data_IF_584338963235
#
_entry.id   IF_584338963235
#
_cell.length_a   1.000
_cell.length_b   1.000
_cell.length_c   1.000
_cell.angle_alpha   90.00
_cell.angle_beta   90.00
_cell.angle_gamma   90.00
#
_symmetry.space_group_name_H-M   'P 1'
#
loop_
_entity.id
_entity.type
_entity.pdbx_description
1 polymer ?
#
# COMPACT_ATOMS: atom_id res chain seq x y z
N UNK A 1 18.32 72.07 -21.03
CA UNK A 1 17.15 71.04 -21.30
C UNK A 1 17.65 70.05 -21.66
N UNK A 2 16.54 68.74 -20.77
CA UNK A 2 16.20 67.46 -20.91
C UNK A 2 17.16 66.85 -20.21
N UNK A 3 16.88 65.12 -19.94
CA UNK A 3 15.82 65.29 -18.32
C UNK A 3 16.83 64.34 -17.65
N UNK A 4 16.35 64.58 -15.85
CA UNK A 4 16.58 63.40 -14.98
C UNK A 4 15.84 62.20 -15.32
N UNK A 5 16.64 61.07 -15.29
CA UNK A 5 15.88 59.73 -15.14
C UNK A 5 15.19 59.36 -13.61
N UNK A 6 13.96 58.73 -13.73
CA UNK A 6 13.51 58.61 -12.52
C UNK A 6 13.78 57.28 -12.03
N UNK A 7 14.26 56.53 -11.06
CA UNK A 7 14.47 55.18 -10.75
C UNK A 7 12.89 54.58 -9.98
N UNK A 8 12.37 54.33 -10.29
CA UNK A 8 11.59 53.28 -9.86
C UNK A 8 11.53 52.21 -9.40
N UNK A 9 10.82 52.99 -7.70
CA UNK A 9 11.40 51.28 -6.76
C UNK A 9 9.74 50.88 -7.18
N UNK A 10 10.35 49.27 -7.62
CA UNK A 10 9.49 48.22 -7.87
C UNK A 10 9.03 47.39 -6.55
N UNK A 11 7.92 48.17 -5.55
CA UNK A 11 7.47 47.12 -4.03
C UNK A 11 7.24 45.87 -4.82
N UNK A 12 7.88 44.99 -4.14
CA UNK A 12 7.59 43.34 -4.84
C UNK A 12 6.54 43.24 -3.82
N UNK A 13 5.25 42.82 -3.91
CA UNK A 13 4.54 42.25 -2.92
C UNK A 13 4.36 40.57 -3.30
N UNK A 14 4.68 40.59 -2.18
CA UNK A 14 5.30 38.59 -1.85
C UNK A 14 3.59 38.43 -1.86
N UNK A 15 3.21 38.09 -2.81
CA UNK A 15 2.06 37.06 -2.61
C UNK A 15 2.29 35.64 -1.84
N UNK A 16 2.12 35.73 -0.13
CA UNK A 16 2.02 34.01 0.27
C UNK A 16 0.91 33.27 -0.86
N UNK A 17 1.69 32.58 -1.26
CA UNK A 17 0.82 31.11 -2.23
C UNK A 17 0.42 30.15 -0.64
N UNK A 18 -1.00 30.34 -1.29
CA UNK A 18 -1.93 29.42 0.18
C UNK A 18 -1.33 28.19 0.22
N UNK A 19 -0.60 28.42 1.57
CA UNK A 19 -0.43 26.32 1.88
C UNK A 19 -1.27 25.39 1.97
N UNK A 20 -0.69 24.34 0.83
CA UNK A 20 -1.37 22.98 0.42
C UNK A 20 -3.22 23.11 1.06
N UNK A 21 -3.93 22.83 -0.33
CA UNK A 21 -4.92 22.59 0.11
C UNK A 21 -5.14 20.88 0.66
N UNK A 22 -5.05 21.15 2.19
CA UNK A 22 -5.53 20.10 2.78
C UNK A 22 -6.83 19.61 2.17
N UNK A 23 -7.27 18.40 1.34
CA UNK A 23 -8.21 17.74 0.72
C UNK A 23 -9.51 17.78 1.68
N UNK A 24 -10.57 18.37 2.05
CA UNK A 24 -11.63 18.15 3.28
C UNK A 24 -11.57 17.04 3.38
N UNK A 25 -11.46 16.25 4.76
CA UNK A 25 -11.78 15.25 4.82
C UNK A 25 -13.78 15.25 5.01
N UNK A 26 -14.35 14.07 4.75
CA UNK A 26 -16.10 14.12 4.78
C UNK A 26 -16.19 13.20 5.84
N UNK A 27 -17.08 13.95 6.37
CA UNK A 27 -18.05 12.88 7.83
C UNK A 27 -18.82 11.55 6.90
N UNK A 28 -18.15 10.39 7.17
CA UNK A 28 -18.91 9.07 6.60
C UNK A 28 -18.52 7.87 7.87
N UNK A 29 -19.68 7.34 7.93
CA UNK A 29 -19.89 6.21 8.97
C UNK A 29 -19.97 4.50 8.44
N UNK A 30 -19.31 3.68 8.72
CA UNK A 30 -19.36 2.31 8.51
C UNK A 30 -20.81 1.87 7.63
N UNK A 31 -21.80 2.22 7.85
CA UNK A 31 -23.56 2.44 7.17
C UNK A 31 -22.98 2.93 5.46
N UNK A 32 -22.65 4.33 5.44
CA UNK A 32 -22.08 5.20 4.38
C UNK A 32 -21.58 3.94 3.28
N UNK A 33 -20.13 3.51 3.69
CA UNK A 33 -19.36 3.11 2.99
C UNK A 33 -20.41 1.79 2.69
N UNK A 34 -20.67 0.66 3.27
CA UNK A 34 -21.42 -0.50 2.98
C UNK A 34 -22.59 -0.14 1.78
N UNK A 35 -23.71 0.68 2.20
CA UNK A 35 -24.58 1.33 1.25
C UNK A 35 -24.15 2.19 -0.18
N UNK A 36 -22.76 2.50 -0.03
CA UNK A 36 -22.35 2.74 -0.99
C UNK A 36 -22.37 2.26 -2.57
N UNK A 37 -22.88 3.23 -3.58
CA UNK A 37 -23.09 2.00 -4.13
C UNK A 37 -22.68 3.21 -5.73
N UNK A 38 -22.13 2.76 -6.99
CA UNK A 38 -21.88 3.35 -8.28
C UNK A 38 -23.25 3.47 -9.32
N UNK A 39 -23.34 5.17 -9.49
CA UNK A 39 -24.55 5.15 -10.28
C UNK A 39 -24.38 5.20 -11.62
N UNK A 40 -23.73 4.11 -12.07
CA UNK A 40 -23.45 3.40 -13.63
C UNK A 40 -22.97 4.40 -14.53
N UNK A 41 -22.67 5.52 -13.93
CA UNK A 41 -21.98 6.74 -14.81
C UNK A 41 -21.09 7.53 -14.12
N UNK A 42 -20.31 8.29 -14.70
CA UNK A 42 -19.24 9.34 -14.34
C UNK A 42 -17.48 8.60 -13.83
N UNK A 43 -17.18 9.64 -13.13
CA UNK A 43 -15.86 8.99 -12.65
C UNK A 43 -16.37 9.26 -10.82
N UNK A 44 -15.84 8.18 -9.99
CA UNK A 44 -15.06 8.42 -8.44
C UNK A 44 -15.62 10.16 -8.15
N UNK A 45 -16.24 10.13 -7.32
CA UNK A 45 -16.42 11.37 -6.66
C UNK A 45 -14.94 12.54 -6.12
N UNK A 46 -14.83 13.65 -6.67
CA UNK A 46 -13.51 14.23 -6.14
C UNK A 46 -13.18 14.38 -4.88
N UNK A 47 -11.65 13.75 -4.05
CA UNK A 47 -11.49 14.12 -2.97
C UNK A 47 -12.26 12.92 -2.30
N UNK A 48 -12.75 12.78 -0.88
CA UNK A 48 -12.91 11.77 -0.12
C UNK A 48 -14.01 11.07 -0.50
N UNK A 49 -14.75 10.39 -0.26
CA UNK A 49 -16.52 9.70 -0.42
C UNK A 49 -16.26 8.68 0.20
N UNK A 50 -17.64 8.16 0.91
CA UNK A 50 -17.58 6.51 0.97
C UNK A 50 -17.88 5.58 -0.23
N UNK A 51 -18.02 5.57 -1.41
CA UNK A 51 -17.75 5.09 -2.61
C UNK A 51 -16.66 4.69 -2.53
N UNK A 52 -15.42 5.57 -2.79
CA UNK A 52 -14.16 5.48 -3.02
C UNK A 52 -13.28 4.65 -1.71
N UNK A 53 -14.07 4.95 -0.81
CA UNK A 53 -13.16 4.00 0.31
C UNK A 53 -14.28 2.42 0.37
N UNK A 54 -15.41 2.30 -0.16
CA UNK A 54 -16.10 0.74 -0.50
C UNK A 54 -15.05 0.07 -1.84
N UNK A 55 -14.76 1.08 -2.62
CA UNK A 55 -14.02 0.43 -3.77
C UNK A 55 -12.62 0.09 -3.54
N UNK A 56 -11.93 0.68 -2.82
CA UNK A 56 -10.70 0.48 -2.13
C UNK A 56 -10.45 -0.94 -1.39
N UNK A 57 -11.64 -0.58 -0.63
CA UNK A 57 -12.16 -2.24 0.27
C UNK A 57 -12.24 -3.14 -1.11
N UNK A 58 -12.50 -2.90 -1.62
CA UNK A 58 -13.18 -4.51 -2.65
C UNK A 58 -11.92 -4.64 -3.52
N UNK A 59 -11.13 -3.63 -3.82
CA UNK A 59 -10.04 -3.80 -4.82
C UNK A 59 -9.05 -5.04 -3.95
N UNK A 60 -8.68 -4.35 -2.71
CA UNK A 60 -8.09 -5.49 -1.54
C UNK A 60 -8.69 -6.75 -1.13
N UNK A 61 -9.76 -7.37 -1.40
CA UNK A 61 -10.54 -8.20 -1.63
C UNK A 61 -10.53 -9.29 -2.70
N UNK A 62 -10.16 -8.42 -3.97
CA UNK A 62 -9.83 -9.13 -5.05
C UNK A 62 -8.43 -8.94 -5.15
N UNK A 63 -7.38 -9.10 -4.24
CA UNK A 63 -5.89 -8.87 -4.18
C UNK A 63 -5.12 -8.50 -5.88
N UNK A 64 -5.91 -7.05 -5.12
CA UNK A 64 -5.29 -5.63 -5.81
C UNK A 64 -5.33 -4.86 -4.62
N UNK A 65 -3.98 -4.59 -4.02
CA UNK A 65 -4.19 -4.29 -2.96
C UNK A 65 -3.86 -2.21 -3.67
N UNK A 66 -4.89 -0.99 -2.86
CA UNK A 66 -5.06 0.13 -3.32
C UNK A 66 -4.18 0.66 -2.65
N UNK A 67 -3.37 0.02 -1.33
CA UNK A 67 -2.38 0.62 -0.26
C UNK A 67 -3.35 0.64 0.92
N UNK A 68 -3.14 2.06 1.31
CA UNK A 68 -4.50 2.27 2.46
C UNK A 68 -5.62 2.46 2.04
N UNK A 69 -6.51 2.20 2.65
CA UNK A 69 -7.97 2.52 2.74
C UNK A 69 -8.00 4.13 3.03
N UNK A 70 -8.33 5.00 2.67
CA UNK A 70 -8.46 6.31 2.86
C UNK A 70 -9.54 7.57 2.50
N UNK A 71 -10.14 6.68 1.73
CA UNK A 71 -11.68 7.03 0.72
C UNK A 71 -11.31 8.13 0.03
N UNK A 72 -10.11 8.83 -0.21
CA UNK A 72 -9.67 9.59 -1.21
C UNK A 72 -9.80 8.80 -2.70
N UNK A 73 -9.94 9.77 -3.95
CA UNK A 73 -10.08 9.59 -5.12
C UNK A 73 -8.51 10.29 -5.43
N UNK A 74 -7.63 9.50 -5.99
CA UNK A 74 -6.56 9.46 -6.85
C UNK A 74 -5.22 8.80 -7.28
N UNK A 75 -4.32 9.00 -7.79
CA UNK A 75 -3.29 8.58 -8.43
C UNK A 75 -3.50 6.38 -7.88
N UNK A 76 -3.30 6.42 -6.37
CA UNK A 76 -3.63 5.27 -5.92
C UNK A 76 -4.84 4.14 -6.33
N UNK A 77 -5.92 4.85 -5.92
CA UNK A 77 -7.16 4.15 -6.73
C UNK A 77 -7.32 4.21 -8.01
N UNK A 78 -7.03 4.94 -8.79
CA UNK A 78 -6.56 5.05 -10.26
C UNK A 78 -5.89 3.78 -10.74
N UNK A 79 -4.22 3.96 -10.58
CA UNK A 79 -3.24 2.30 -10.51
C UNK A 79 -3.62 1.04 -9.98
N UNK A 80 -4.83 1.14 -9.43
CA UNK A 80 -5.54 -0.43 -8.40
C UNK A 80 -6.74 -0.51 -9.50
N UNK A 81 -7.05 0.18 -9.46
CA UNK A 81 -8.42 -0.07 -10.86
C UNK A 81 -7.70 -0.71 -12.32
N UNK A 82 -6.55 -0.02 -12.68
CA UNK A 82 -5.85 -0.62 -14.22
C UNK A 82 -5.16 -1.77 -13.46
N UNK A 83 -4.88 -2.35 -12.62
CA UNK A 83 -4.06 -3.89 -11.92
C UNK A 83 -5.77 -4.62 -12.00
N UNK A 84 -6.45 -4.08 -11.32
CA UNK A 84 -7.67 -5.31 -11.32
C UNK A 84 -8.54 -5.01 -13.32
N UNK A 85 -8.76 -4.46 -13.82
CA UNK A 85 -8.95 -4.03 -15.05
C UNK A 85 -7.82 -4.96 -15.88
N UNK A 86 -6.54 -5.00 -15.88
CA UNK A 86 -5.70 -6.40 -16.68
C UNK A 86 -6.01 -7.61 -15.56
N UNK A 87 -6.45 -7.89 -14.48
CA UNK A 87 -6.54 -8.99 -14.00
C UNK A 87 -7.88 -9.44 -14.68
N UNK A 88 -8.74 -9.14 -15.27
CA UNK A 88 -10.06 -9.35 -16.01
C UNK A 88 -9.71 -8.91 -17.29
N UNK A 89 -9.00 -8.60 -17.93
CA UNK A 89 -8.80 -8.46 -19.21
C UNK A 89 -9.89 -7.57 -19.93
N UNK A 90 -9.87 -6.32 -19.22
CA UNK A 90 -10.91 -5.28 -19.07
C UNK A 90 -9.40 -4.13 -20.51
N UNK A 91 -10.30 -3.09 -20.85
CA UNK A 91 -9.58 -2.19 -21.18
C UNK A 91 -9.29 -1.39 -19.83
N UNK A 92 -7.78 -0.90 -20.00
CA UNK A 92 -6.99 -0.50 -18.56
C UNK A 92 -6.79 0.62 -18.18
N UNK A 93 -8.09 1.84 -18.29
CA UNK A 93 -8.04 3.08 -18.36
C UNK A 93 -7.76 3.61 -16.98
N UNK A 94 -7.99 2.87 -15.85
CA UNK A 94 -8.04 3.18 -14.45
C UNK A 94 -9.29 4.17 -13.71
N UNK A 95 -10.79 3.64 -14.84
CA UNK A 95 -11.46 4.61 -14.59
C UNK A 95 -13.06 3.64 -14.13
N UNK A 96 -13.81 4.17 -12.92
CA UNK A 96 -14.64 3.19 -12.24
C UNK A 96 -15.73 3.29 -13.25
N UNK A 97 -16.30 1.76 -14.01
CA UNK A 97 -17.36 1.78 -15.05
C UNK A 97 -18.49 0.89 -14.25
N UNK A 98 -19.72 0.43 -15.03
CA UNK A 98 -20.39 -0.59 -15.19
C UNK A 98 -19.52 -2.03 -15.22
N UNK A 99 -19.10 -2.27 -15.92
CA UNK A 99 -18.18 -3.53 -15.81
C UNK A 99 -17.18 -3.69 -14.60
N UNK A 100 -16.36 -2.95 -14.14
CA UNK A 100 -15.29 -2.99 -13.14
C UNK A 100 -16.24 -3.45 -11.63
N UNK A 101 -17.49 -2.49 -11.80
CA UNK A 101 -18.16 -2.06 -10.42
C UNK A 101 -18.39 -3.95 -10.08
N UNK A 102 -19.62 -4.20 -11.45
CA UNK A 102 -19.84 -4.82 -11.03
C UNK A 102 -19.25 -6.68 -10.90
N UNK A 103 -17.98 -6.26 -11.50
CA UNK A 103 -16.91 -7.73 -10.99
C UNK A 103 -16.23 -7.59 -9.76
N UNK A 104 -16.28 -6.01 -9.49
CA UNK A 104 -15.66 -5.60 -7.49
C UNK A 104 -16.67 -5.99 -7.22
N UNK A 105 -18.28 -6.27 -6.79
CA UNK A 105 -19.08 -6.08 -6.15
C UNK A 105 -19.14 -8.11 -5.69
N UNK A 106 -18.13 -8.69 -6.53
CA UNK A 106 -18.45 -10.12 -6.32
C UNK A 106 -17.61 -10.25 -4.86
N UNK A 107 -16.73 -9.32 -4.80
CA UNK A 107 -15.70 -9.65 -3.40
C UNK A 107 -16.34 -8.62 -2.62
N UNK A 108 -17.91 -8.46 -2.29
CA UNK A 108 -19.17 -7.74 -1.31
C UNK A 108 -19.34 -9.05 -0.44
N UNK A 109 -18.71 -10.40 -0.51
CA UNK A 109 -19.29 -11.74 -0.24
C UNK A 109 -19.84 -11.62 1.46
N UNK A 110 -19.27 -10.38 2.10
CA UNK A 110 -19.05 -10.41 3.66
C UNK A 110 -19.10 -8.56 3.94
N UNK A 111 -19.37 -8.34 4.94
CA UNK A 111 -19.32 -7.13 5.91
C UNK A 111 -18.10 -6.44 5.37
N UNK A 112 -18.29 -5.33 4.37
CA UNK A 112 -16.65 -4.61 4.64
C UNK A 112 -16.04 -3.75 5.26
N UNK A 113 -17.29 -3.35 6.49
CA UNK A 113 -16.57 -2.78 7.60
C UNK A 113 -17.09 -3.71 8.84
N UNK A 114 -16.74 -3.77 9.73
CA UNK A 114 -16.58 -4.17 11.40
C UNK A 114 -16.47 -3.83 12.65
N UNK A 115 -16.63 -4.85 13.45
CA UNK A 115 -16.09 -4.10 14.89
C UNK A 115 -15.43 -4.85 15.78
N UNK A 116 -14.22 -3.96 15.97
CA UNK A 116 -12.95 -4.53 16.80
C UNK A 116 -12.98 -3.85 18.06
N UNK A 117 -12.95 -5.04 19.10
CA UNK A 117 -12.62 -4.82 20.65
C UNK A 117 -11.40 -4.86 21.00
N UNK A 118 -10.34 -3.38 20.86
CA UNK A 118 -9.32 -3.58 21.37
C UNK A 118 -8.71 -4.37 22.55
N UNK A 119 -7.63 -5.40 22.35
CA UNK A 119 -7.06 -5.93 23.44
C UNK A 119 -5.62 -5.37 24.01
N UNK A 120 -5.40 -5.65 25.22
CA UNK A 120 -4.48 -5.68 26.00
C UNK A 120 -3.12 -5.78 25.27
N UNK A 121 -2.93 -6.86 24.35
CA UNK A 121 -1.67 -6.98 23.70
C UNK A 121 -1.91 -6.45 21.99
N UNK A 122 -3.18 -5.70 22.03
CA UNK A 122 -2.70 -4.08 21.01
C UNK A 122 -1.80 -2.72 21.89
N UNK A 123 -2.07 -2.96 23.10
CA UNK A 123 -1.29 -2.12 23.82
C UNK A 123 0.44 -2.08 23.83
N UNK A 124 1.05 -3.41 23.95
CA UNK A 124 1.74 -4.47 24.30
C UNK A 124 2.90 -4.11 22.99
N UNK A 125 4.35 -3.53 23.90
CA UNK A 125 5.15 -3.57 23.02
C UNK A 125 4.89 -2.28 22.27
N UNK A 126 4.50 -0.77 22.54
CA UNK A 126 4.98 0.30 21.75
C UNK A 126 5.90 1.25 22.31
N UNK A 127 6.76 2.01 21.64
CA UNK A 127 7.73 2.90 22.06
C UNK A 127 7.26 4.19 21.82
N UNK A 128 7.71 5.57 22.60
CA UNK A 128 7.12 6.55 22.66
C UNK A 128 7.18 7.72 21.37
N UNK A 129 8.29 7.28 20.54
CA UNK A 129 9.05 8.04 19.30
C UNK A 129 9.65 7.18 18.63
N UNK A 130 10.30 7.07 17.19
CA UNK A 130 11.56 6.26 16.63
C UNK A 130 12.16 7.70 15.98
N UNK A 131 13.17 8.23 16.83
CA UNK A 131 14.42 8.59 16.17
C UNK A 131 14.52 9.07 14.79
N UNK A 132 15.12 10.02 14.39
CA UNK A 132 15.67 10.14 13.42
C UNK A 132 17.24 9.98 13.03
N UNK A 133 17.96 9.93 14.10
CA UNK A 133 19.36 9.63 14.22
C UNK A 133 19.35 8.35 14.26
N UNK A 134 20.19 7.16 13.08
CA UNK A 134 20.57 5.68 13.50
C UNK A 134 21.38 5.36 14.24
N UNK A 135 22.36 6.53 15.11
CA UNK A 135 23.09 5.79 16.71
C UNK A 135 21.61 5.46 17.84
N UNK A 136 21.08 6.70 17.73
CA UNK A 136 19.31 6.31 18.40
C UNK A 136 18.71 5.53 17.63
N UNK A 137 18.68 4.85 17.18
CA UNK A 137 17.58 3.91 16.88
C UNK A 137 17.85 2.55 17.08
N UNK A 138 19.65 2.47 17.13
CA UNK A 138 20.67 1.42 17.23
C UNK A 138 20.66 0.91 18.83
N UNK A 139 20.06 1.95 19.71
CA UNK A 139 20.31 1.68 20.74
C UNK A 139 18.47 1.41 21.78
N UNK A 140 17.40 1.83 20.77
CA UNK A 140 16.17 1.16 21.11
C UNK A 140 15.99 -0.30 21.31
N UNK A 141 15.33 -0.81 21.93
CA UNK A 141 14.70 -1.91 22.04
C UNK A 141 14.12 -2.60 20.94
N UNK A 142 13.52 -2.07 20.13
CA UNK A 142 12.36 -2.27 18.98
C UNK A 142 12.04 -0.86 18.14
N UNK A 143 11.99 -0.96 16.59
CA UNK A 143 11.44 -0.34 16.04
C UNK A 143 10.05 -0.57 15.83
N UNK A 144 9.08 -0.12 17.08
CA UNK A 144 8.01 -0.96 17.09
C UNK A 144 6.91 0.50 16.70
N UNK A 145 5.48 -0.09 16.65
CA UNK A 145 4.43 1.37 16.44
C UNK A 145 4.66 2.36 17.95
N UNK A 146 4.42 3.36 17.56
CA UNK A 146 3.92 4.80 18.61
C UNK A 146 2.78 4.59 19.64
N UNK A 147 1.54 4.08 18.44
CA UNK A 147 0.38 3.57 19.33
C UNK A 147 -0.23 2.89 19.01
N UNK A 148 -1.17 2.64 19.42
CA UNK A 148 -2.16 1.28 18.89
C UNK A 148 -3.56 1.86 17.85
N UNK A 149 -3.56 3.40 17.57
CA UNK A 149 -4.30 3.64 16.54
C UNK A 149 -3.55 3.21 15.20
N UNK A 150 -1.67 3.26 15.29
CA UNK A 150 -0.84 2.76 14.32
C UNK A 150 -1.38 1.40 13.57
N UNK A 151 -0.55 0.73 14.75
CA UNK A 151 -1.03 -0.68 14.62
C UNK A 151 -2.20 -0.95 14.30
N UNK A 152 -3.07 -0.90 14.88
CA UNK A 152 -4.83 -0.88 14.34
C UNK A 152 -5.36 -0.70 12.77
N UNK A 153 -4.65 0.66 12.79
CA UNK A 153 -5.16 1.08 11.33
C UNK A 153 -3.92 0.13 10.28
N UNK A 154 -2.71 -0.25 10.52
CA UNK A 154 -1.59 -0.86 9.54
C UNK A 154 -2.86 -2.94 9.68
N UNK A 155 -3.38 -3.17 10.77
CA UNK A 155 -3.38 -4.64 11.00
C UNK A 155 -5.09 -4.25 9.77
N UNK A 156 -5.54 -3.27 9.75
CA UNK A 156 -6.90 -2.95 9.12
C UNK A 156 -6.38 -3.09 7.80
N UNK A 157 -5.35 -2.18 7.60
CA UNK A 157 -5.16 -2.20 5.60
C UNK A 157 -5.23 -0.53 5.78
N UNK A 158 -5.40 0.67 6.87
CA UNK A 158 -6.40 1.92 6.79
C UNK A 158 -5.34 2.99 6.76
N UNK A 159 -5.67 3.93 6.49
CA UNK A 159 -5.03 5.33 6.88
C UNK A 159 -4.77 5.52 8.58
N UNK A 160 -4.46 5.97 9.05
CA UNK A 160 -4.39 6.54 10.34
C UNK A 160 -5.82 7.36 10.79
N UNK A 161 -5.23 8.64 9.84
CA UNK A 161 -6.65 9.57 10.11
C UNK A 161 -7.77 8.86 10.21
N UNK A 162 -8.09 8.68 8.31
CA UNK A 162 -9.21 7.77 8.42
C UNK A 162 -9.61 6.96 9.62
N UNK A 163 -8.64 5.90 10.03
CA UNK A 163 -9.23 4.99 11.20
C UNK A 163 -10.15 5.94 12.30
N UNK A 164 -9.34 6.68 12.77
CA UNK A 164 -9.66 7.77 13.49
C UNK A 164 -11.09 8.66 13.10
N UNK A 165 -11.42 9.08 12.20
CA UNK A 165 -12.37 9.76 11.74
C UNK A 165 -13.23 8.53 11.69
N UNK A 166 -13.30 7.20 11.52
CA UNK A 166 -14.33 6.42 11.65
C UNK A 166 -14.91 6.16 12.62
N UNK A 167 -14.04 6.76 13.97
CA UNK A 167 -14.23 6.66 15.61
C UNK A 167 -13.93 7.37 16.28
N UNK A 168 -14.85 8.80 15.99
CA UNK A 168 -14.21 10.23 16.43
C UNK A 168 -14.49 10.26 18.02
N UNK A 169 -15.06 9.26 18.50
CA UNK A 169 -14.93 9.53 20.18
C UNK A 169 -14.23 8.61 20.70
N UNK A 170 -13.23 7.66 19.72
CA UNK A 170 -12.38 6.56 20.26
C UNK A 170 -11.41 6.94 20.85
N UNK A 171 -10.44 6.53 22.05
CA UNK A 171 -9.16 6.98 22.58
C UNK A 171 -7.81 6.00 22.21
N UNK A 172 -9.08 4.67 21.54
CA UNK A 172 -7.75 4.03 21.06
C UNK A 172 -6.85 3.05 22.18
N UNK A 173 -7.95 2.46 23.30
CA UNK A 173 -7.46 2.13 24.14
C UNK A 173 -7.44 0.35 24.36
N UNK A 174 -7.54 -0.50 25.70
CA UNK A 174 -7.58 -1.89 25.38
C UNK A 174 -9.48 -1.27 26.46
N UNK A 175 -10.17 -2.63 25.50
CA UNK A 175 -11.39 -3.12 25.96
C UNK A 175 -12.73 -1.78 25.14
N UNK A 176 -11.81 -0.81 24.51
CA UNK A 176 -12.82 -0.18 23.42
C UNK A 176 -13.71 -1.04 22.21
N UNK A 177 -14.03 -0.98 21.81
CA UNK A 177 -14.64 -1.40 20.34
C UNK A 177 -14.63 -0.61 19.30
N UNK A 178 -14.02 -0.69 18.56
CA UNK A 178 -13.86 0.74 17.42
C UNK A 178 -14.08 -0.36 16.04
N UNK A 179 -14.61 0.85 15.20
CA UNK A 179 -15.05 0.48 13.54
C UNK A 179 -13.98 0.64 12.58
N UNK A 180 -13.82 -0.61 12.14
CA UNK A 180 -12.91 -1.14 11.17
C UNK A 180 -13.32 -1.29 10.08
N UNK A 181 -12.05 -1.26 8.47
CA UNK A 181 -12.63 -2.17 7.60
C UNK A 181 -12.09 -3.60 7.37
N UNK A 182 -12.82 -4.20 6.63
CA UNK A 182 -12.47 -5.74 6.65
C UNK A 182 -11.80 -6.05 5.36
N UNK A 183 -9.97 -6.24 5.76
CA UNK A 183 -9.74 -6.52 4.29
C UNK A 183 -9.81 -8.13 4.26
N UNK A 184 -9.14 -8.30 2.80
CA UNK A 184 -8.97 -9.54 2.59
C UNK A 184 -8.25 -10.52 3.17
N UNK A 185 -8.25 -12.07 3.32
CA UNK A 185 -7.28 -12.65 4.54
C UNK A 185 -6.05 -12.95 3.24
N UNK A 186 -4.95 -12.58 3.27
CA UNK A 186 -3.70 -13.14 2.95
C UNK A 186 -3.21 -14.56 2.14
N UNK A 187 -3.44 -13.96 0.99
CA UNK A 187 -2.99 -15.02 0.32
C UNK A 187 -1.76 -16.31 0.72
N UNK A 188 -1.59 -17.02 0.55
CA UNK A 188 -0.49 -17.92 0.99
C UNK A 188 0.35 -19.35 -0.43
N UNK A 189 -0.99 -18.53 -1.69
CA UNK A 189 -0.16 -19.15 -3.06
C UNK A 189 0.65 -18.84 -3.53
N UNK A 190 1.59 -20.16 -4.03
CA UNK A 190 2.93 -19.60 -4.36
C UNK A 190 2.77 -19.02 -5.45
N UNK A 191 3.97 -18.09 -5.81
CA UNK A 191 4.36 -17.10 -6.65
C UNK A 191 5.76 -17.38 -7.57
N UNK A 192 6.03 -17.80 -8.53
CA UNK A 192 6.94 -17.92 -9.50
C UNK A 192 7.74 -16.81 -10.24
N UNK A 193 6.86 -15.75 -10.42
CA UNK A 193 7.53 -14.40 -10.89
C UNK A 193 6.51 -13.67 -10.33
N UNK A 194 7.66 -12.18 -10.37
CA UNK A 194 6.95 -10.90 -9.68
C UNK A 194 7.38 -10.33 -10.50
N UNK A 195 6.52 -8.97 -11.36
CA UNK A 195 7.08 -7.83 -12.40
C UNK A 195 7.09 -6.72 -11.51
N UNK A 196 7.88 -6.16 -11.54
CA UNK A 196 7.96 -4.74 -11.05
C UNK A 196 8.16 -3.22 -11.69
N UNK A 197 6.52 -2.77 -12.15
CA UNK A 197 6.76 -1.92 -13.18
C UNK A 197 6.88 -0.67 -11.96
N UNK A 198 7.90 0.52 -12.25
CA UNK A 198 8.56 1.85 -11.91
C UNK A 198 7.76 2.51 -12.65
N UNK A 199 7.08 2.79 -13.82
CA UNK A 199 5.82 3.29 -14.19
C UNK A 199 4.77 4.01 -13.92
N UNK A 200 4.14 2.85 -13.36
CA UNK A 200 2.56 2.40 -13.02
C UNK A 200 3.21 2.56 -11.22
N UNK A 201 3.98 2.51 -10.65
CA UNK A 201 4.21 2.31 -9.05
C UNK A 201 3.57 0.74 -8.80
N UNK A 202 3.86 -0.21 -9.34
CA UNK A 202 2.80 -1.48 -8.89
C UNK A 202 4.31 -2.94 -8.80
N UNK A 203 3.51 -3.66 -8.23
CA UNK A 203 4.26 -4.58 -7.97
C UNK A 203 3.48 -6.07 -8.20
N UNK A 204 3.44 -6.82 -8.99
CA UNK A 204 2.00 -7.82 -9.57
C UNK A 204 3.25 -9.06 -9.90
N UNK A 205 2.32 -9.77 -9.12
CA UNK A 205 3.03 -11.12 -8.60
C UNK A 205 2.36 -12.51 -9.04
N UNK A 206 2.69 -13.61 -9.96
CA UNK A 206 1.81 -14.47 -10.59
C UNK A 206 2.39 -15.37 -10.40
N UNK A 207 1.74 -16.78 -10.42
CA UNK A 207 1.47 -18.09 -10.04
C UNK A 207 2.46 -18.84 -11.81
N UNK A 208 2.55 -20.17 -11.23
CA UNK A 208 3.30 -21.15 -11.86
C UNK A 208 2.99 -21.34 -13.44
N UNK A 209 1.53 -20.77 -13.53
CA UNK A 209 0.39 -20.96 -14.53
C UNK A 209 0.58 -19.68 -15.75
N UNK A 210 1.51 -17.96 -14.42
CA UNK A 210 1.22 -17.25 -15.04
C UNK A 210 -0.05 -16.22 -15.16
N UNK A 211 -1.35 -17.03 -14.15
CA UNK A 211 -2.12 -15.92 -13.57
C UNK A 211 -1.79 -14.67 -12.36
N UNK A 212 -2.33 -13.70 -12.75
CA UNK A 212 -2.24 -13.01 -11.13
C UNK A 212 -2.86 -13.12 -10.21
N UNK A 213 -1.65 -13.70 -9.25
CA UNK A 213 -2.51 -13.71 -7.60
C UNK A 213 -2.52 -12.25 -7.13
N UNK A 214 -1.69 -11.51 -6.42
CA UNK A 214 -1.49 -10.30 -6.15
C UNK A 214 -0.93 -9.17 -6.93
N UNK A 215 -1.62 -7.99 -6.99
CA UNK A 215 -0.58 -6.83 -7.54
C UNK A 215 -0.79 -5.96 -6.24
N UNK A 216 0.32 -5.06 -6.06
CA UNK A 216 0.53 -4.33 -4.82
C UNK A 216 1.05 -2.64 -5.26
N UNK A 217 0.19 -1.62 -4.72
CA UNK A 217 1.34 -0.30 -4.95
C UNK A 217 3.10 -0.37 -4.40
N UNK A 218 3.54 0.19 -4.74
CA UNK A 218 5.01 0.05 -4.95
C UNK A 218 6.14 1.84 -4.97
N UNK A 219 6.13 1.81 -4.01
CA UNK A 219 7.58 3.20 -4.60
C UNK A 219 8.81 2.26 -4.95
N UNK A 220 8.78 2.05 -6.25
CA UNK A 220 10.31 1.64 -6.99
C UNK A 220 11.09 3.23 -7.05
N UNK A 221 12.26 2.61 -7.05
CA UNK A 221 13.48 4.26 -6.66
C UNK A 221 13.50 5.11 -7.80
N UNK A 222 14.39 6.41 -7.39
CA UNK A 222 13.82 7.41 -8.27
C UNK A 222 14.90 7.82 -9.38
N UNK A 223 15.12 8.09 -10.56
CA UNK A 223 15.94 8.15 -11.67
C UNK A 223 17.44 8.53 -10.79
N UNK A 224 17.26 9.39 -9.59
CA UNK A 224 18.58 10.11 -8.85
C UNK A 224 19.15 8.58 -7.82
N UNK A 225 18.49 7.41 -7.85
CA UNK A 225 18.94 5.87 -7.44
C UNK A 225 18.07 5.18 -7.80
N UNK A 226 18.49 4.72 -9.62
CA UNK A 226 17.67 3.60 -9.99
C UNK A 226 17.98 2.11 -9.04
N UNK A 227 16.50 1.86 -9.14
CA UNK A 227 15.76 -0.14 -8.88
C UNK A 227 16.91 -0.62 -10.05
N UNK A 228 17.48 -1.89 -10.05
CA UNK A 228 18.18 -2.64 -10.74
C UNK A 228 17.09 -2.93 -11.90
N UNK A 229 17.80 -3.67 -12.81
CA UNK A 229 17.41 -4.01 -14.11
C UNK A 229 17.46 -5.15 -14.74
N UNK A 230 16.50 -5.84 -15.48
CA UNK A 230 16.28 -6.89 -15.75
C UNK A 230 15.86 -8.26 -14.53
N UNK A 231 15.91 -9.34 -14.94
CA UNK A 231 15.76 -10.21 -13.94
C UNK A 231 16.63 -10.69 -12.85
N UNK A 232 15.83 -10.78 -11.72
CA UNK A 232 16.90 -11.30 -10.18
C UNK A 232 15.92 -12.14 -9.79
N UNK A 233 16.65 -13.56 -9.18
CA UNK A 233 15.69 -14.12 -8.17
C UNK A 233 16.12 -14.14 -6.78
N UNK A 234 14.70 -14.83 -5.98
CA UNK A 234 14.66 -14.44 -4.53
C UNK A 234 15.27 -15.11 -3.95
N UNK A 235 16.57 -14.72 -3.01
CA UNK A 235 17.15 -15.27 -2.29
C UNK A 235 16.96 -16.34 -0.98
N UNK A 236 16.30 -14.94 -0.73
CA UNK A 236 15.49 -15.25 0.64
C UNK A 236 14.28 -14.19 1.44
N UNK A 237 13.53 -14.38 2.05
CA UNK A 237 12.08 -13.68 2.75
C UNK A 237 12.68 -13.66 4.41
N UNK A 238 12.48 -12.82 5.00
CA UNK A 238 12.66 -12.44 6.65
C UNK A 238 12.23 -11.52 7.26
N UNK A 239 11.01 -12.05 7.65
CA UNK A 239 10.23 -11.47 8.89
C UNK A 239 10.79 -10.83 10.35
N UNK A 240 10.67 -9.76 10.30
CA UNK A 240 10.54 -8.34 11.18
C UNK A 240 12.78 -8.26 11.31
N UNK A 241 13.21 -8.41 9.99
CA UNK A 241 15.01 -8.31 10.23
C UNK A 241 15.40 -6.89 10.64
N UNK A 242 16.25 -7.18 11.68
CA UNK A 242 17.17 -6.19 11.86
C UNK A 242 17.44 -5.28 10.65
N UNK A 243 18.00 -3.89 10.64
CA UNK A 243 18.65 -3.48 9.94
C UNK A 243 20.34 -3.09 10.15
N UNK A 244 21.23 -3.41 9.08
CA UNK A 244 22.62 -2.70 9.14
C UNK A 244 22.74 -1.65 8.68
N UNK A 245 22.79 -0.39 9.47
CA UNK A 245 23.31 0.73 9.09
C UNK A 245 24.80 0.79 8.53
N UNK A 246 25.63 1.08 7.60
CA UNK A 246 26.83 1.26 7.27
C UNK A 246 27.16 2.21 6.57
N UNK A 247 27.79 3.34 7.22
CA UNK A 247 28.29 4.94 6.46
C UNK A 247 29.19 4.81 5.67
N UNK A 248 29.94 3.66 5.39
CA UNK A 248 30.57 3.29 4.09
C UNK A 248 29.87 3.00 3.01
N UNK A 249 28.77 2.18 3.31
CA UNK A 249 27.51 1.81 2.30
C UNK A 249 26.39 2.59 1.72
N UNK A 250 26.07 3.09 2.81
CA UNK A 250 24.76 3.39 3.01
C UNK A 250 24.85 5.49 2.93
N UNK A 251 24.88 6.09 3.54
CA UNK A 251 25.04 7.20 3.67
C UNK A 251 26.11 7.61 5.38
N UNK A 252 26.64 8.66 5.03
CA UNK A 252 27.65 9.48 6.46
C UNK A 252 26.01 10.47 7.21
N UNK A 253 25.83 9.75 7.74
CA UNK A 253 24.65 10.52 8.80
C UNK A 253 25.35 11.15 10.17
N UNK A 254 25.48 12.40 9.91
CA UNK A 254 26.48 13.83 10.80
C UNK A 254 27.99 13.06 11.21
N UNK A 255 28.71 12.76 12.07
CA UNK A 255 30.04 11.87 12.76
C UNK A 255 30.47 10.74 12.46
N UNK A 256 28.96 9.83 12.27
CA UNK A 256 28.94 8.82 12.70
C UNK A 256 29.87 7.62 11.49
N UNK A 257 30.62 7.26 11.74
CA UNK A 257 31.65 5.80 11.10
C UNK A 257 31.74 4.73 11.61
N UNK A 258 30.33 4.07 12.37
CA UNK A 258 30.58 3.02 12.85
C UNK A 258 29.17 2.26 12.20
N UNK A 259 29.66 1.36 11.90
CA UNK A 259 28.53 0.12 11.25
C UNK A 259 27.78 0.24 12.93
N UNK A 260 26.01 0.45 12.74
CA UNK A 260 25.49 0.12 13.76
C UNK A 260 24.23 -1.17 13.58
N UNK A 261 23.80 -1.46 14.04
CA UNK A 261 22.52 -2.66 14.30
C UNK A 261 21.24 -1.96 14.55
N UNK A 262 20.14 -2.01 14.11
CA UNK A 262 19.10 -1.31 14.28
C UNK A 262 17.77 -2.42 14.35
N UNK A 263 17.64 -2.46 15.83
CA UNK A 263 16.49 -3.36 16.13
C UNK A 263 15.65 -3.41 14.90
N UNK A 264 14.55 -4.89 14.72
CA UNK A 264 13.50 -4.76 14.00
C UNK A 264 12.35 -4.02 14.43
N UNK A 265 11.25 -4.11 13.43
CA UNK A 265 9.90 -3.30 13.83
C UNK A 265 9.36 -2.68 12.55
N UNK A 266 7.97 -2.83 12.82
CA UNK A 266 7.20 -1.98 11.64
C UNK A 266 7.45 -0.76 10.94
N UNK A 267 8.17 0.32 12.33
CA UNK A 267 9.16 1.33 12.00
C UNK A 267 10.52 1.33 11.53
N UNK A 268 10.49 0.42 11.77
CA UNK A 268 12.36 0.24 10.68
C UNK A 268 12.56 0.73 9.62
N UNK A 269 13.66 0.95 9.40
CA UNK A 269 14.40 1.58 7.65
C UNK A 269 13.55 0.51 6.65
N UNK A 270 13.56 -0.54 6.99
CA UNK A 270 13.10 -1.65 5.95
C UNK A 270 11.41 -2.23 6.15
N UNK A 271 11.12 -1.84 7.55
CA UNK A 271 9.45 -2.34 8.10
C UNK A 271 10.00 -3.54 8.65
N UNK A 272 9.02 -4.38 8.22
CA UNK A 272 9.08 -5.78 9.03
C UNK A 272 9.31 -7.00 8.03
N UNK A 273 9.78 -6.67 7.08
CA UNK A 273 9.90 -7.78 6.15
C UNK A 273 11.19 -7.40 4.91
N UNK A 274 11.96 -8.20 4.85
CA UNK A 274 12.80 -8.02 3.96
C UNK A 274 12.88 -9.47 2.72
N UNK A 275 12.65 -9.24 1.51
CA UNK A 275 12.85 -10.25 0.76
C UNK A 275 14.08 -9.90 -0.60
N UNK A 276 15.04 -10.93 -0.23
CA UNK A 276 16.29 -10.36 -0.65
C UNK A 276 16.11 -11.09 -2.18
N UNK A 277 16.80 -10.47 -3.14
CA UNK A 277 17.73 -9.97 -4.45
C UNK A 277 18.69 -10.97 -4.88
N UNK A 278 18.85 -11.61 -5.71
CA UNK A 278 20.62 -12.20 -6.53
C UNK A 278 20.85 -10.72 -6.63
N UNK A 279 20.53 -9.42 -7.00
CA UNK A 279 21.45 -8.44 -6.90
C UNK A 279 21.57 -7.40 -5.56
N UNK A 280 22.92 -8.14 -5.08
CA UNK A 280 23.55 -7.32 -3.86
C UNK A 280 23.02 -5.90 -3.81
N UNK A 281 22.54 -5.86 -2.51
CA UNK A 281 22.08 -4.76 -1.91
C UNK A 281 20.54 -4.67 -1.94
N UNK A 282 19.52 -5.42 -2.87
CA UNK A 282 18.34 -4.68 -3.33
C UNK A 282 17.18 -5.57 -2.63
N UNK A 283 16.32 -5.48 -2.60
CA UNK A 283 15.47 -6.17 -1.89
C UNK A 283 13.71 -5.65 -2.09
N UNK A 284 12.69 -6.03 -2.02
CA UNK A 284 11.22 -5.96 -1.57
C UNK A 284 11.17 -5.97 -0.38
N UNK A 285 10.50 -4.84 0.18
CA UNK A 285 10.41 -4.26 1.43
C UNK A 285 9.02 -3.89 2.32
N UNK A 286 8.91 -3.65 3.55
CA UNK A 286 7.90 -2.97 3.90
C UNK A 286 8.12 -1.85 4.17
N UNK A 287 8.22 -0.50 4.93
CA UNK A 287 7.99 0.68 4.87
C UNK A 287 7.56 1.29 6.58
N UNK A 288 8.22 1.86 6.66
CA UNK A 288 7.53 2.94 8.09
C UNK A 288 6.82 3.94 8.14
N UNK A 289 6.33 4.63 6.95
CA UNK A 289 5.33 5.08 6.04
C UNK A 289 4.48 4.79 4.81
N UNK A 290 3.47 3.97 5.12
CA UNK A 290 2.39 2.79 4.23
C UNK A 290 1.83 3.92 3.55
N UNK A 291 1.19 5.17 4.59
CA UNK A 291 0.58 6.53 3.78
C UNK A 291 1.31 6.98 2.78
N UNK A 292 2.38 7.21 2.55
CA UNK A 292 3.55 7.56 2.09
C UNK A 292 3.76 7.20 0.62
N UNK A 293 3.47 5.78 0.15
CA UNK A 293 4.32 5.20 -1.26
C UNK A 293 3.97 5.70 -2.44
N UNK A 294 2.90 6.56 -2.87
CA UNK A 294 3.05 7.18 -3.69
C UNK A 294 3.81 9.24 -3.76
N UNK A 295 4.02 9.31 -2.58
CA UNK A 295 4.68 10.63 -2.59
C UNK A 295 5.97 10.90 -2.57
N UNK A 296 6.27 9.31 -1.38
CA UNK A 296 7.94 9.61 -1.40
C UNK A 296 8.23 8.51 -2.27
N UNK A 297 9.62 8.77 -3.13
CA UNK A 297 10.53 7.94 -4.15
C UNK A 297 11.64 7.10 -2.93
N UNK A 298 11.87 6.18 -4.13
CA UNK A 298 12.35 5.56 -2.81
C UNK A 298 14.47 5.53 -3.12
N UNK A 299 14.87 4.83 -2.25
CA UNK A 299 16.15 5.24 -2.76
C UNK A 299 17.06 4.13 -3.57
N UNK A 300 16.23 3.35 -4.30
CA UNK A 300 16.60 2.23 -5.04
C UNK A 300 15.44 1.11 -4.66
N UNK A 301 15.42 0.68 -3.38
CA UNK A 301 14.57 -0.58 -3.01
C UNK A 301 12.98 -0.43 -3.85
N UNK A 302 12.62 -1.75 -3.33
CA UNK A 302 11.35 -1.94 -3.94
C UNK A 302 10.42 -1.77 -2.15
N UNK A 303 9.45 -0.28 -2.21
CA UNK A 303 8.95 -0.72 -0.86
C UNK A 303 7.42 -1.20 -0.97
N UNK A 304 6.87 -1.53 -0.33
CA UNK A 304 5.53 -2.15 0.07
C UNK A 304 4.94 -1.26 1.36
N UNK A 305 3.41 -1.53 1.48
CA UNK A 305 3.26 -1.19 3.11
C UNK A 305 3.65 -2.64 3.71
N UNK A 306 4.00 -2.07 5.29
CA UNK A 306 3.82 -3.66 5.49
C UNK A 306 3.33 -4.71 5.66
N UNK A 307 2.19 -4.61 5.37
CA UNK A 307 1.08 -5.90 5.00
C UNK A 307 1.37 -6.66 3.83
N UNK A 308 1.33 -5.85 2.60
CA UNK A 308 1.35 -6.14 1.11
C UNK A 308 2.80 -7.29 1.32
N UNK A 309 4.28 -5.99 1.88
CA UNK A 309 5.23 -7.16 1.66
C UNK A 309 5.14 -8.44 2.86
N UNK A 310 4.54 -8.76 3.88
CA UNK A 310 4.62 -9.97 4.77
C UNK A 310 3.61 -10.57 4.15
N UNK A 311 2.49 -10.00 3.08
CA UNK A 311 2.30 -11.60 2.41
C UNK A 311 2.96 -12.01 1.05
N UNK A 312 3.46 -10.78 0.57
CA UNK A 312 4.10 -11.53 -0.35
C UNK A 312 5.10 -12.09 -0.06
N UNK A 313 5.79 -11.90 0.68
CA UNK A 313 6.93 -12.56 2.03
C UNK A 313 6.47 -14.22 2.37
N UNK A 314 5.53 -14.45 2.17
CA UNK A 314 4.56 -15.74 2.50
C UNK A 314 4.29 -16.58 1.32
N UNK A 315 4.42 -15.89 -0.42
CA UNK A 315 4.16 -16.63 -1.25
C UNK A 315 5.70 -16.42 -1.68
N UNK A 316 6.41 -16.39 -1.86
CA UNK A 316 7.57 -16.27 -2.60
C UNK A 316 8.03 -17.70 -2.37
N UNK A 317 9.22 -18.35 -3.20
CA UNK A 317 10.27 -19.30 -2.75
C UNK A 317 11.90 -18.87 -3.68
N UNK A 318 12.27 -18.96 -2.42
CA UNK A 318 13.21 -18.37 -2.46
C UNK A 318 14.43 -19.85 -3.70
N UNK A 319 15.35 -19.05 -4.27
CA UNK A 319 15.81 -19.45 -5.65
C UNK A 319 15.00 -20.14 -6.43
N UNK A 320 13.62 -19.56 -6.34
CA UNK A 320 12.73 -20.04 -7.44
C UNK A 320 12.18 -18.56 -7.84
N UNK A 321 11.42 -18.20 -7.27
CA UNK A 321 10.67 -16.68 -7.68
C UNK A 321 12.01 -16.28 -8.34
N UNK A 322 11.06 -15.59 -9.43
CA UNK A 322 12.32 -14.40 -10.29
C UNK A 322 11.59 -13.12 -10.12
N UNK A 323 12.31 -12.00 -10.34
CA UNK A 323 11.94 -10.82 -10.06
C UNK A 323 12.46 -10.13 -11.29
N UNK A 324 11.27 -9.86 -12.27
CA UNK A 324 11.76 -8.78 -13.32
C UNK A 324 11.25 -7.06 -13.13
N UNK A 325 11.97 -6.59 -13.17
CA UNK A 325 12.39 -5.19 -13.23
C UNK A 325 12.28 -4.63 -14.93
N UNK A 326 10.71 -4.43 -14.98
CA UNK A 326 10.48 -3.54 -16.35
C UNK A 326 11.73 -2.57 -17.09
N UNK A 327 11.50 -2.19 -18.25
CA UNK A 327 12.18 -0.91 -18.52
C UNK A 327 11.53 0.13 -18.66
N UNK A 328 11.54 1.38 -18.62
CA UNK A 328 10.76 2.35 -19.23
C UNK A 328 9.98 2.11 -20.26
N UNK A 329 8.69 1.81 -19.75
CA UNK A 329 7.58 2.59 -21.27
C UNK A 329 7.26 1.02 -21.39
N UNK A 330 7.43 -0.24 -20.83
CA UNK A 330 7.02 -1.53 -20.73
C UNK A 330 6.34 -1.83 -19.70
N UNK A 331 4.84 -1.99 -20.38
CA UNK A 331 3.94 -1.61 -19.19
C UNK A 331 3.88 -3.07 -19.10
N UNK A 332 3.07 -3.63 -17.60
CA UNK A 332 3.05 -5.04 -16.94
C UNK A 332 2.40 -6.48 -18.29
N UNK A 333 1.24 -5.46 -18.79
CA UNK A 333 0.51 -6.20 -19.73
C UNK A 333 0.77 -6.51 -20.93
N UNK A 334 1.95 -5.81 -21.44
CA UNK A 334 3.28 -6.33 -22.87
C UNK A 334 3.85 -7.94 -22.20
N UNK A 335 4.36 -7.99 -20.74
CA UNK A 335 5.08 -9.03 -20.71
C UNK A 335 4.68 -9.89 -20.10
N UNK A 336 3.34 -9.77 -20.22
CA UNK A 336 2.38 -11.42 -19.47
C UNK A 336 1.57 -11.96 -20.77
N UNK A 337 0.92 -13.04 -20.43
CA UNK A 337 0.01 -13.25 -21.15
C UNK A 337 -1.36 -12.74 -21.14
N UNK A 338 -2.01 -12.55 -22.80
CA UNK A 338 -3.33 -11.66 -22.33
C UNK A 338 -4.30 -12.62 -21.71
N UNK A 339 -5.14 -11.94 -20.93
CA UNK A 339 -6.42 -12.80 -19.78
C UNK A 339 -7.37 -12.29 -21.05
N UNK A 340 -8.39 -13.59 -21.45
CA UNK A 340 -9.46 -13.44 -22.29
C UNK A 340 -10.45 -12.48 -21.27
N UNK A 341 -11.08 -11.29 -21.62
CA UNK A 341 -12.17 -10.07 -20.83
C UNK A 341 -13.24 -11.23 -20.42
N UNK A 342 -13.10 -10.72 -18.77
CA UNK A 342 -13.98 -11.33 -17.90
C UNK A 342 -15.59 -10.94 -18.25
N UNK A 343 -16.48 -11.67 -18.49
CA UNK A 343 -18.15 -11.07 -18.85
C UNK A 343 -18.25 -10.54 -17.64
N UNK A 344 -19.21 -9.23 -18.10
CA UNK A 344 -19.98 -8.78 -16.76
C UNK A 344 -21.07 -9.69 -16.50
N UNK A 345 -21.06 -9.49 -15.04
CA UNK A 345 -22.11 -10.86 -14.70
C UNK A 345 -23.46 -10.23 -14.83
N UNK A 346 -24.37 -11.55 -15.21
CA UNK A 346 -26.02 -11.20 -15.03
C UNK A 346 -26.00 -10.23 -14.13
N UNK A 347 -26.54 -8.94 -14.33
CA UNK A 347 -27.52 -7.74 -13.08
C UNK A 347 -28.49 -9.15 -12.98
N UNK A 348 -28.64 -9.41 -11.54
CA UNK A 348 -30.20 -9.76 -11.16
C UNK A 348 -31.53 -8.61 -11.67
N UNK A 349 -31.84 -9.19 -12.25
CA UNK A 349 -33.04 -8.06 -13.34
C UNK A 349 -33.99 -7.54 -11.61
N UNK A 350 -33.25 -6.24 -11.58
CA UNK A 350 -33.94 -5.31 -10.23
C UNK A 350 -33.80 -3.96 -10.29
N UNK A 351 -34.81 -3.30 -11.27
CA UNK A 351 -35.37 -2.07 -11.78
C UNK A 351 -33.93 -1.25 -12.11
N UNK A 352 -33.60 -1.05 -13.34
CA UNK A 352 -33.25 0.34 -14.17
C UNK A 352 -34.22 0.68 -15.21
N UNK A 353 -34.65 1.60 -15.16
CA UNK A 353 -35.49 2.18 -16.09
C UNK A 353 -35.01 2.80 -17.15
N UNK A 354 -34.29 3.02 -17.83
CA UNK A 354 -33.77 3.47 -19.27
C UNK A 354 -33.73 4.77 -19.24
N UNK A 355 -32.66 5.87 -19.40
CA UNK A 355 -32.45 7.32 -19.38
C UNK A 355 -32.47 7.86 -20.73
N UNK A 356 -32.86 8.98 -20.97
CA UNK A 356 -32.98 9.86 -21.71
C UNK A 356 -31.23 10.53 -22.23
N UNK A 357 -31.06 10.42 -23.77
CA UNK A 357 -29.60 11.03 -23.92
C UNK A 357 -29.91 12.36 -24.62
N UNK A 358 -29.22 13.05 -23.93
CA UNK A 358 -28.24 14.70 -24.83
C UNK A 358 -26.96 14.93 -24.86
N UNK A 359 -26.71 14.60 -26.25
CA UNK A 359 -24.89 14.60 -26.72
C UNK A 359 -24.42 16.10 -26.55
N UNK A 360 -23.31 16.31 -26.05
CA UNK A 360 -22.58 17.75 -26.82
C UNK A 360 -21.35 17.20 -26.98
N UNK A 361 -20.55 17.88 -28.24
CA UNK A 361 -19.38 17.84 -28.42
C UNK A 361 -18.13 19.01 -28.20
N UNK A 362 -17.24 18.31 -27.99
CA UNK A 362 -15.97 19.01 -28.75
C UNK A 362 -14.94 19.95 -27.77
N UNK A 363 -13.84 20.02 -28.11
CA UNK A 363 -12.85 20.70 -27.69
C UNK A 363 -11.97 21.01 -26.64
N UNK A 364 -10.50 20.63 -26.66
CA UNK A 364 -9.82 21.61 -25.55
C UNK A 364 -8.46 20.81 -25.51
N UNK A 365 -7.19 21.08 -25.99
CA UNK A 365 -5.46 20.82 -25.98
C UNK A 365 -4.98 20.84 -25.22
N UNK A 366 -4.08 19.99 -24.79
CA UNK A 366 -2.93 19.73 -24.13
C UNK A 366 -2.44 20.89 -23.35
N UNK A 367 -1.62 20.91 -22.09
CA UNK A 367 -0.73 21.46 -21.62
C UNK A 367 0.72 20.94 -20.50
N UNK A 368 1.59 20.80 -21.00
CA UNK A 368 2.65 19.55 -19.95
C UNK A 368 3.76 20.73 -18.89
N UNK A 369 4.42 20.18 -18.29
CA UNK A 369 5.00 21.06 -17.10
C UNK A 369 4.78 21.89 -16.21
N UNK A 370 5.53 21.46 -14.88
CA UNK A 370 6.34 21.97 -14.28
C UNK A 370 7.13 21.21 -12.87
N UNK A 371 7.87 21.14 -12.60
CA UNK A 371 8.77 20.23 -11.51
C UNK A 371 8.75 21.42 -10.52
N UNK A 372 8.34 21.13 -9.54
CA UNK A 372 9.36 21.51 -8.10
C UNK A 372 10.47 21.31 -7.17
N UNK A 373 11.27 21.86 -7.24
CA UNK A 373 12.73 20.99 -6.54
C UNK A 373 12.41 20.68 -4.58
N UNK A 374 12.15 19.72 -4.43
CA UNK A 374 12.54 19.02 -3.21
C UNK A 374 14.30 19.04 -2.82
N UNK A 375 14.46 18.58 -1.25
CA UNK A 375 16.05 18.93 -1.28
C UNK A 375 16.26 17.72 -1.18
N UNK A 376 18.29 17.68 -1.28
CA UNK A 376 18.76 16.47 -1.74
C UNK A 376 18.65 15.11 -1.14
N UNK A 377 18.17 14.01 -2.02
CA UNK A 377 18.00 12.52 -1.46
C UNK A 377 19.08 12.21 -0.81
N UNK A 378 18.96 10.92 0.20
CA UNK A 378 19.75 10.18 0.99
C UNK A 378 20.11 8.31 0.41
N UNK A 379 21.09 7.99 0.01
CA UNK A 379 21.37 7.30 -0.61
C UNK A 379 20.62 5.89 0.12
N UNK A 380 20.07 4.88 -0.18
CA UNK A 380 20.07 3.57 0.48
C UNK A 380 20.50 2.45 -0.20
N UNK A 381 21.22 1.73 0.96
CA UNK A 381 22.38 1.04 0.43
C UNK A 381 21.63 -0.47 1.86
N UNK A 382 22.92 -1.81 1.15
CA UNK A 382 22.48 -2.47 1.72
C UNK A 382 22.29 -2.89 3.58
N UNK A 383 21.50 -3.24 4.15
CA UNK A 383 21.69 -4.23 5.48
C UNK A 383 22.49 -5.58 4.79
N UNK A 384 23.69 -5.32 5.14
CA UNK A 384 24.51 -6.60 4.87
C UNK A 384 24.08 -8.07 6.11
N UNK A 385 22.90 -8.60 5.44
CA UNK A 385 22.92 -9.89 5.42
C UNK A 385 23.85 -10.99 5.24
N UNK A 386 24.99 -11.51 6.43
CA UNK A 386 25.70 -11.73 6.37
C UNK A 386 24.87 -13.15 5.88
N UNK A 387 24.80 -14.03 5.18
CA UNK A 387 24.11 -15.40 4.78
C UNK A 387 23.29 -16.06 6.34
N UNK A 388 22.09 -15.92 6.73
CA UNK A 388 21.95 -16.15 7.82
C UNK A 388 21.75 -17.72 8.03
N UNK A 389 22.16 -18.49 8.41
CA UNK A 389 21.41 -19.90 8.70
C UNK A 389 20.26 -19.78 9.28
N UNK A 390 18.71 -20.29 8.68
CA UNK A 390 17.86 -20.52 9.11
C UNK A 390 16.57 -19.65 9.54
N UNK A 391 15.59 -19.40 10.01
CA UNK A 391 14.42 -21.06 10.07
C UNK A 391 14.16 -20.88 8.74
N UNK A 392 13.19 -21.59 8.16
CA UNK A 392 12.01 -21.41 7.56
C UNK A 392 11.29 -20.32 8.62
N UNK A 393 9.76 -19.98 7.43
CA UNK A 393 8.91 -18.66 7.72
C UNK A 393 8.51 -19.35 8.85
N UNK A 394 8.26 -19.06 10.51
CA UNK A 394 7.88 -19.66 11.47
C UNK A 394 6.20 -19.28 10.95
N UNK A 395 5.55 -20.38 11.44
CA UNK A 395 4.08 -20.16 11.40
C UNK A 395 3.40 -19.46 12.33
N UNK A 396 3.85 -18.36 12.76
CA UNK A 396 3.08 -17.83 13.95
C UNK A 396 1.88 -16.94 13.03
N UNK A 397 0.99 -17.31 13.86
CA UNK A 397 -0.34 -17.16 13.86
C UNK A 397 -0.64 -15.91 13.05
N UNK A 398 -1.90 -15.34 11.89
CA UNK A 398 -1.57 -14.19 11.14
C UNK A 398 -2.59 -13.33 12.44
N UNK A 399 -2.06 -12.01 12.71
CA UNK A 399 -2.57 -11.39 14.01
C UNK A 399 -3.77 -10.44 13.35
N UNK A 400 -3.99 -10.75 11.96
CA UNK A 400 -5.07 -10.19 11.06
C UNK A 400 -5.82 -11.15 11.17
N UNK A 401 -6.00 -12.63 10.81
CA UNK A 401 -6.84 -13.86 10.51
C UNK A 401 -7.95 -13.72 11.75
N UNK A 402 -7.13 -13.73 12.86
CA UNK A 402 -7.67 -13.73 14.47
C UNK A 402 -8.66 -12.13 14.84
N UNK A 403 -8.14 -11.48 14.16
CA UNK A 403 -8.92 -10.02 14.43
C UNK A 403 -10.11 -9.74 13.18
N UNK A 404 -9.94 -10.64 11.97
CA UNK A 404 -11.14 -10.45 11.74
C UNK A 404 -12.42 -11.72 12.06
N UNK A 405 -11.97 -12.97 12.14
CA UNK A 405 -12.81 -13.88 12.70
C UNK A 405 -13.47 -12.74 13.85
N UNK A 406 -13.36 -11.96 15.14
CA UNK A 406 -13.88 -11.46 16.16
C UNK A 406 -14.59 -10.31 15.11
N UNK A 407 -14.29 -9.53 14.39
CA UNK A 407 -14.39 -8.44 13.78
C UNK A 407 -16.00 -8.69 12.95
N UNK A 408 -15.66 -10.02 12.14
CA UNK A 408 -17.13 -10.61 11.26
C UNK A 408 -17.82 -11.38 11.88
N UNK A 409 -18.10 -11.65 13.79
CA UNK A 409 -18.39 -12.43 14.74
C UNK A 409 -18.45 -14.00 14.07
N UNK A 410 -17.66 -14.12 12.89
CA UNK A 410 -17.22 -16.14 12.64
C UNK A 410 -16.69 -16.51 13.67
N UNK A 411 -17.14 -16.99 15.44
CA UNK A 411 -16.38 -17.56 16.20
C UNK A 411 -15.84 -18.92 15.10
N UNK A 412 -14.89 -19.21 15.43
CA UNK A 412 -14.04 -20.02 14.92
C UNK A 412 -15.28 -21.85 15.48
N UNK A 413 -16.00 -22.59 14.99
CA UNK A 413 -16.44 -23.74 15.63
C UNK A 413 -15.19 -24.34 16.00
N UNK A 414 -14.65 -24.15 17.61
CA UNK A 414 -13.70 -25.38 18.10
C UNK A 414 -14.35 -26.59 17.93
N UNK A 415 -13.49 -27.06 16.60
CA UNK A 415 -13.17 -28.85 16.66
C UNK A 415 -13.37 -29.61 18.09
N UNK A 416 -14.19 -29.83 18.86
CA UNK A 416 -14.23 -30.76 20.09
C UNK A 416 -13.75 -31.88 19.86
N UNK A 417 -11.94 -32.01 19.96
CA UNK A 417 -11.67 -33.38 20.09
C UNK A 417 -12.45 -34.10 21.06
N UNK A 418 -13.23 -35.16 20.60
CA UNK A 418 -13.25 -35.70 21.86
C UNK A 418 -12.13 -36.57 22.45
N UNK A 419 -12.04 -36.92 23.67
CA UNK A 419 -11.03 -38.25 23.93
C UNK A 419 -11.42 -39.34 23.68
N UNK A 420 -10.89 -40.03 23.00
CA UNK A 420 -10.86 -41.44 22.83
C UNK A 420 -10.39 -42.33 24.30
N UNK A 421 -11.42 -42.70 24.90
CA UNK A 421 -11.01 -43.50 25.84
C UNK A 421 -11.55 -45.22 25.75
N UNK A 422 -9.75 -45.07 25.69
CA UNK A 422 -9.31 -46.81 25.85
C UNK A 422 -10.08 -47.84 25.14
#
# INVERSE_FOLDING_TARGET
>A
MRPFSALAAALMLATALPLSAQEARVHMTPADIESASYPGAGDLPPGQSALTAKLQILLDRAGISPGVVDGFRGGMSESAIRAFERKHGLAQDGRLDPHVWALLEQHATAPLTGHYTITEQDAHGLVDAIPTDYAEKAKMASMGYTSVQERLAERFHMDERFLAQLNPSARFVAGETINITVPAKPSREKVLRIIVDKASGRVAAYDATGRLVVDYPATVGSAATPSPHGSHLVEAAVIDPDYTYNPNINFKQGENDKVLRIPPGPNGPVGNVWIDLSKPTYGIHGTATPSRLFVNQSNGCVRLTNWDAQELARMVVPGQTIVDFLDPGVSIAEVTKPVEPTPMPAVAAGAVTDPVMGAVTDGGTANAAEAALLPAPIPATRPVARRLPGPAVSAAADPLAAALNQATGTAAAQETAQPVAN
#
